data_IF_388030683740
#
_entry.id   IF_388030683740
#
_cell.length_a   1.000
_cell.length_b   1.000
_cell.length_c   1.000
_cell.angle_alpha   90.00
_cell.angle_beta   90.00
_cell.angle_gamma   90.00
#
_symmetry.space_group_name_H-M   'P 1'
#
loop_
_entity.id
_entity.type
_entity.pdbx_description
1 polymer ?
#
# COMPACT_ATOMS: atom_id res chain seq x y z
N UNK A 1 10.79 2.17 -5.92
CA UNK A 1 10.68 0.85 -4.86
C UNK A 1 11.25 0.12 -4.82
N UNK A 2 11.71 -0.62 -3.38
CA UNK A 2 12.60 -1.97 -3.25
C UNK A 2 11.57 -2.92 -2.59
N UNK A 3 12.29 -3.83 -2.09
CA UNK A 3 11.66 -4.90 -1.19
C UNK A 3 12.52 -4.54 0.35
N UNK A 4 11.57 -4.70 1.49
CA UNK A 4 12.07 -3.96 2.74
C UNK A 4 11.48 -2.90 3.11
N UNK A 5 11.47 -1.85 2.01
CA UNK A 5 11.03 -0.43 2.15
C UNK A 5 9.93 -0.11 2.61
N UNK A 6 10.17 0.97 3.93
CA UNK A 6 9.12 1.68 4.70
C UNK A 6 8.44 2.57 3.51
N UNK A 7 6.96 2.36 3.18
CA UNK A 7 6.00 3.20 2.47
C UNK A 7 5.19 4.12 3.16
N UNK A 8 4.46 5.27 2.86
CA UNK A 8 3.11 5.89 3.54
C UNK A 8 2.43 5.33 2.65
N UNK A 9 1.61 4.77 3.75
CA UNK A 9 -0.10 3.99 3.14
C UNK A 9 -0.99 5.49 3.66
N UNK A 10 -1.54 6.10 2.70
CA UNK A 10 -2.67 7.33 2.77
C UNK A 10 -4.12 6.45 2.76
N UNK A 11 -4.89 6.94 3.84
CA UNK A 11 -6.22 6.47 3.95
C UNK A 11 -6.96 6.98 3.32
N UNK A 12 -7.76 6.96 2.20
CA UNK A 12 -8.72 8.17 1.68
C UNK A 12 -9.97 8.25 2.87
N UNK A 13 -10.32 7.28 3.67
CA UNK A 13 -11.81 7.43 4.09
C UNK A 13 -11.09 8.07 5.40
N UNK A 14 -10.12 7.53 6.24
CA UNK A 14 -10.20 8.36 7.59
C UNK A 14 -8.70 9.39 7.59
N UNK A 15 -8.41 9.58 6.19
CA UNK A 15 -7.45 10.80 6.18
C UNK A 15 -5.98 10.68 6.47
N UNK A 16 -5.73 9.52 7.14
CA UNK A 16 -5.16 8.92 7.47
C UNK A 16 -3.69 8.14 7.23
N UNK A 17 -2.68 8.22 7.53
CA UNK A 17 -1.68 8.16 7.03
C UNK A 17 -0.65 7.10 8.22
N UNK A 18 -0.66 6.63 7.58
CA UNK A 18 0.30 5.19 8.19
C UNK A 18 1.90 4.63 7.64
N UNK A 19 2.52 4.08 8.27
CA UNK A 19 3.25 3.31 7.74
C UNK A 19 3.45 2.23 7.19
N UNK A 20 3.64 1.59 6.52
CA UNK A 20 3.74 0.11 5.91
C UNK A 20 5.08 -0.19 5.21
N UNK A 21 4.59 -1.34 5.57
CA UNK A 21 6.21 -1.85 5.28
C UNK A 21 6.42 -2.82 3.78
N UNK A 22 7.28 -2.83 2.57
CA UNK A 22 6.81 -3.89 1.08
C UNK A 22 7.19 -4.99 1.36
N UNK A 23 6.67 -6.00 1.37
CA UNK A 23 6.74 -7.12 2.02
C UNK A 23 6.91 -8.04 0.90
N UNK A 24 6.09 -7.80 -0.52
CA UNK A 24 6.38 -8.34 -1.20
C UNK A 24 5.71 -7.25 -2.89
N UNK A 25 6.85 -7.64 -3.96
CA UNK A 25 6.59 -7.15 -5.35
C UNK A 25 6.44 -7.85 -6.12
N UNK A 26 5.65 -7.73 -7.25
CA UNK A 26 5.05 -8.10 -8.29
C UNK A 26 4.75 -7.14 -9.51
N UNK A 27 4.39 -7.47 -10.83
CA UNK A 27 4.07 -7.30 -11.97
C UNK A 27 2.84 -6.31 -11.50
N UNK A 28 1.99 -6.75 -11.28
CA UNK A 28 0.78 -6.32 -10.72
C UNK A 28 0.44 -5.14 -9.72
N UNK A 29 1.91 -5.71 -8.94
CA UNK A 29 1.42 -4.63 -7.58
C UNK A 29 2.50 -4.92 -6.33
N UNK A 30 1.94 -4.54 -4.87
CA UNK A 30 2.83 -4.85 -4.51
C UNK A 30 2.17 -5.52 -2.98
N UNK A 31 2.74 -6.18 -2.08
CA UNK A 31 2.13 -6.19 -0.89
C UNK A 31 2.57 -5.41 0.29
N UNK A 32 2.15 -5.26 0.99
CA UNK A 32 2.31 -3.66 1.99
C UNK A 32 2.36 -4.58 3.43
N UNK A 33 3.16 -4.85 4.89
CA UNK A 33 2.63 -4.77 6.04
C UNK A 33 2.25 -3.71 6.99
N UNK A 34 0.96 -3.58 7.19
CA UNK A 34 0.74 -2.66 7.88
C UNK A 34 0.09 -3.44 9.51
N UNK A 35 0.31 -2.91 10.54
CA UNK A 35 0.47 -3.41 11.63
C UNK A 35 0.04 -5.14 11.84
N UNK A 36 0.94 -5.25 11.60
CA UNK A 36 0.58 -7.31 11.35
C UNK A 36 -0.28 -7.78 10.25
N UNK A 37 -1.04 -6.60 8.88
CA UNK A 37 -2.40 -6.77 8.38
C UNK A 37 -1.20 -6.84 6.61
N UNK A 38 -1.59 -7.59 5.92
CA UNK A 38 -0.68 -7.49 5.08
C UNK A 38 -1.93 -6.88 3.58
N UNK A 39 -1.62 -6.34 3.35
CA UNK A 39 -2.56 -5.09 2.46
C UNK A 39 -1.65 -5.36 0.91
N UNK A 40 -3.13 -5.81 -0.20
CA UNK A 40 -2.84 -5.95 -1.12
C UNK A 40 -2.51 -5.28 -2.11
N UNK A 41 -1.48 -4.68 -2.48
CA UNK A 41 -1.76 -3.01 -3.38
C UNK A 41 -1.60 -3.21 -4.65
N UNK A 42 -2.64 -3.04 -5.72
CA UNK A 42 -2.61 -2.97 -7.23
C UNK A 42 -2.11 -1.64 -7.25
N UNK A 43 -1.03 -1.91 -8.49
CA UNK A 43 -0.40 -0.72 -9.38
C UNK A 43 -1.81 0.02 -10.97
N UNK A 44 -2.05 0.82 -10.30
CA UNK A 44 -3.18 1.47 -11.07
C UNK A 44 -2.57 2.34 -12.17
N UNK A 45 -1.43 3.20 -11.70
CA UNK A 45 -0.57 3.85 -12.46
C UNK A 45 1.19 3.98 -11.92
N UNK A 46 1.60 4.25 -13.14
CA UNK A 46 3.16 4.14 -12.36
C UNK A 46 2.59 5.67 -11.60
N UNK A 47 4.01 4.78 -10.38
CA UNK A 47 3.66 5.56 -9.20
C UNK A 47 2.50 5.50 -8.25
N UNK A 48 1.00 5.19 -8.33
CA UNK A 48 0.04 4.89 -7.78
C UNK A 48 -0.35 3.30 -7.76
N UNK A 49 -0.58 3.09 -6.65
CA UNK A 49 -0.92 1.80 -6.06
C UNK A 49 -2.13 2.08 -5.12
N UNK A 50 -3.40 0.95 -5.16
CA UNK A 50 -4.45 1.58 -4.77
C UNK A 50 -4.76 0.14 -3.97
N UNK A 51 -5.41 0.05 -2.69
CA UNK A 51 -5.69 -0.93 -2.09
C UNK A 51 -7.09 -0.97 -1.84
N UNK A 52 -7.67 -1.93 -1.24
CA UNK A 52 -9.19 -1.89 -1.20
C UNK A 52 -8.95 -2.80 0.19
N UNK A 53 -9.30 -2.71 1.68
CA UNK A 53 -9.22 -3.74 2.67
C UNK A 53 -10.56 -3.42 3.65
N UNK A 54 -11.27 -4.31 4.07
CA UNK A 54 -12.57 -3.89 4.56
C UNK A 54 -13.47 -2.78 4.68
N UNK A 55 -13.52 -2.44 3.32
CA UNK A 55 -14.65 -1.38 3.13
C UNK A 55 -13.54 -0.32 2.92
N UNK A 56 -12.17 -0.19 3.26
CA UNK A 56 -11.27 1.07 3.59
C UNK A 56 -10.69 1.67 2.25
N UNK A 57 -9.93 2.45 1.77
CA UNK A 57 -9.13 2.70 0.69
C UNK A 57 -8.04 3.09 1.41
N UNK A 58 -7.43 2.46 0.01
CA UNK A 58 -5.96 2.69 0.95
C UNK A 58 -5.17 2.97 -0.50
N UNK A 59 -4.22 4.26 -0.62
CA UNK A 59 -3.25 4.56 -1.75
C UNK A 59 -2.14 4.71 -1.27
N UNK A 60 -1.01 5.07 -1.85
CA UNK A 60 0.44 4.92 -1.69
C UNK A 60 1.24 5.66 -2.78
N UNK A 61 1.46 6.70 -2.76
CA UNK A 61 2.18 7.35 -4.20
C UNK A 61 3.51 7.27 -4.08
N UNK A 62 4.36 7.54 -4.86
CA UNK A 62 5.77 7.51 -4.29
C UNK A 62 6.10 8.17 -5.49
#
# INVERSE_FOLDING_TARGET
MHLDQVVNVHCTDTDKENKGKVVRMHPKGIDVELNDIILKFNKLKPNLYVCNYSGLEFVIKT
#
